data_IF_826770040564
#
_entry.id   IF_826770040564
#
_cell.length_a   1.000
_cell.length_b   1.000
_cell.length_c   1.000
_cell.angle_alpha   90.00
_cell.angle_beta   90.00
_cell.angle_gamma   90.00
#
_symmetry.space_group_name_H-M   'P 1'
#
loop_
_entity.id
_entity.type
_entity.pdbx_description
1 polymer ?
#
# COMPACT_ATOMS: atom_id res chain seq x y z
N UNK A 1 -6.74 -7.52 14.93
CA UNK A 1 -7.42 -6.62 16.10
C UNK A 1 -8.73 -6.14 15.07
N UNK A 2 -9.80 -5.89 16.01
CA UNK A 2 -11.06 -5.25 15.98
C UNK A 2 -11.04 -3.66 16.94
N UNK A 3 -11.43 -2.56 16.06
CA UNK A 3 -11.65 -1.55 16.73
C UNK A 3 -12.42 -1.39 18.23
N UNK A 4 -11.28 -1.08 19.65
CA UNK A 4 -12.62 -1.03 20.31
C UNK A 4 -13.76 0.16 20.77
N UNK A 5 -13.05 0.93 20.19
CA UNK A 5 -13.84 2.02 19.94
C UNK A 5 -14.88 2.30 19.43
N UNK A 6 -16.31 2.17 19.77
CA UNK A 6 -17.12 2.14 18.83
C UNK A 6 -17.89 2.83 17.90
N UNK A 7 -17.48 3.97 18.57
CA UNK A 7 -17.78 4.73 16.64
C UNK A 7 -17.30 4.16 16.03
N UNK A 8 -15.78 3.49 15.68
CA UNK A 8 -14.78 3.20 14.74
C UNK A 8 -15.52 1.61 14.57
N UNK A 9 -16.16 0.85 15.50
CA UNK A 9 -16.78 -0.24 15.48
C UNK A 9 -18.16 -0.53 14.33
N UNK A 10 -18.44 0.75 14.27
CA UNK A 10 -19.33 0.48 13.57
C UNK A 10 -19.83 1.12 12.22
N UNK A 11 -18.67 1.15 11.91
CA UNK A 11 -18.01 1.95 10.14
C UNK A 11 -17.16 0.72 10.24
N UNK A 12 -16.68 -0.11 10.48
CA UNK A 12 -15.66 -0.88 10.11
C UNK A 12 -16.53 -2.21 9.83
N UNK A 13 -16.21 -3.22 8.69
CA UNK A 13 -16.19 -3.89 8.23
C UNK A 13 -15.57 -5.29 8.62
N UNK A 14 -16.53 -6.06 9.74
CA UNK A 14 -16.24 -6.96 10.60
C UNK A 14 -15.46 -8.51 10.08
N UNK A 15 -15.73 -8.33 8.38
CA UNK A 15 -15.50 -9.78 7.23
C UNK A 15 -14.04 -9.35 7.03
N UNK A 16 -13.88 -8.52 7.04
CA UNK A 16 -12.73 -7.47 6.45
C UNK A 16 -11.40 -8.23 7.65
N UNK A 17 -9.84 -8.78 7.16
CA UNK A 17 -9.43 -9.88 7.96
C UNK A 17 -8.40 -8.67 8.08
N UNK A 18 -8.04 -8.52 9.49
CA UNK A 18 -6.98 -7.88 10.18
C UNK A 18 -5.35 -8.44 9.68
N UNK A 19 -4.62 -7.70 10.27
CA UNK A 19 -3.26 -8.62 9.94
C UNK A 19 -2.96 -9.94 10.35
N UNK A 20 -2.82 -10.63 9.15
CA UNK A 20 -2.49 -11.83 9.23
C UNK A 20 -2.01 -12.40 7.95
N UNK A 21 -0.09 -12.73 8.11
CA UNK A 21 0.16 -13.01 6.96
C UNK A 21 -0.01 -14.14 6.35
N UNK A 22 -0.80 -15.05 6.44
CA UNK A 22 -1.12 -16.40 5.93
C UNK A 22 -2.55 -16.12 5.17
N UNK A 23 -3.05 -14.80 5.09
CA UNK A 23 -3.75 -14.08 4.35
C UNK A 23 -3.83 -13.40 3.28
N UNK A 24 -4.27 -13.78 2.13
CA UNK A 24 -3.45 -12.63 1.35
C UNK A 24 -4.12 -11.32 0.57
N UNK A 25 -3.48 -10.16 0.07
CA UNK A 25 -4.17 -9.01 0.01
C UNK A 25 -5.19 -9.13 -1.05
N UNK A 26 -4.85 -9.80 -1.95
CA UNK A 26 -5.94 -9.97 -2.71
C UNK A 26 -7.35 -10.56 -2.53
N UNK A 27 -7.49 -11.46 -1.37
CA UNK A 27 -8.04 -11.72 -0.76
C UNK A 27 -8.65 -10.93 0.40
N UNK A 28 -8.10 -9.73 1.01
CA UNK A 28 -8.94 -8.44 1.74
C UNK A 28 -9.07 -7.72 0.43
N UNK A 29 -8.97 -7.90 -0.69
CA UNK A 29 -9.18 -7.24 -1.74
C UNK A 29 -10.78 -7.51 -2.58
N UNK A 30 -11.07 -9.12 -2.50
CA UNK A 30 -12.29 -9.96 -2.62
C UNK A 30 -13.31 -9.04 -1.73
N UNK A 31 -12.64 -9.22 -0.46
CA UNK A 31 -14.21 -8.40 0.30
C UNK A 31 -13.67 -7.16 0.57
N UNK A 32 -13.19 -6.23 0.31
CA UNK A 32 -13.62 -4.77 0.15
C UNK A 32 -14.13 -4.53 -0.83
N UNK A 33 -14.16 -5.48 -2.13
CA UNK A 33 -14.62 -4.94 -3.39
C UNK A 33 -16.31 -5.84 -3.16
N UNK A 34 -16.32 -6.59 -2.60
CA UNK A 34 -17.67 -6.68 -1.63
C UNK A 34 -18.42 -5.55 -1.04
N UNK A 35 -17.81 -5.11 -0.38
CA UNK A 35 -18.52 -3.71 0.40
C UNK A 35 -19.06 -2.90 -0.47
N UNK A 36 -17.72 -2.27 -1.17
CA UNK A 36 -17.55 -1.36 -2.02
C UNK A 36 -18.51 -1.11 -3.70
N UNK A 37 -19.22 -3.02 -4.41
CA UNK A 37 -20.07 -2.80 -4.81
C UNK A 37 -21.65 -2.56 -4.08
N UNK A 38 -21.36 -2.51 -2.81
CA UNK A 38 -23.08 -2.38 -2.33
C UNK A 38 -22.77 -0.78 -2.20
N UNK A 39 -21.90 -0.12 -2.49
CA UNK A 39 -21.57 1.54 -1.98
C UNK A 39 -22.15 1.86 -3.19
N UNK A 40 -21.59 1.15 -4.32
CA UNK A 40 -21.81 1.10 -5.74
C UNK A 40 -23.18 1.20 -5.85
N UNK A 41 -23.60 0.14 -5.22
CA UNK A 41 -25.06 -0.12 -6.07
C UNK A 41 -26.11 0.98 -5.46
N UNK A 42 -25.76 1.55 -3.71
CA UNK A 42 -26.75 2.53 -3.28
C UNK A 42 -26.65 3.88 -3.21
N UNK A 43 -25.19 3.91 -4.02
CA UNK A 43 -24.98 5.65 -3.70
C UNK A 43 -24.77 6.25 -2.39
N UNK A 44 -23.50 5.18 -1.85
CA UNK A 44 -23.43 5.37 -0.47
C UNK A 44 -21.84 5.44 -0.35
N UNK A 45 -20.92 5.51 -1.23
CA UNK A 45 -19.55 5.50 -0.98
C UNK A 45 -19.33 6.31 -0.02
N UNK A 46 -18.24 6.05 1.42
CA UNK A 46 -17.88 6.90 2.83
C UNK A 46 -17.17 8.39 1.90
N UNK A 47 -17.15 9.11 2.55
CA UNK A 47 -16.17 10.36 2.28
C UNK A 47 -14.79 9.69 2.32
N UNK A 48 -14.65 9.35 3.04
CA UNK A 48 -13.11 8.65 4.05
C UNK A 48 -13.32 7.72 3.89
N UNK A 49 -11.97 6.68 3.62
CA UNK A 49 -12.11 5.14 3.69
C UNK A 49 -10.91 4.88 4.11
N UNK A 50 -10.45 3.64 4.61
CA UNK A 50 -8.89 3.69 5.22
C UNK A 50 -9.00 1.80 4.53
N UNK A 51 -7.97 1.41 3.78
CA UNK A 51 -7.72 0.21 3.32
C UNK A 51 -6.48 -0.43 4.06
N UNK A 52 -6.49 -0.98 4.63
CA UNK A 52 -5.12 -1.72 5.18
C UNK A 52 -4.52 -3.06 4.34
N UNK A 53 -3.71 -3.03 3.42
CA UNK A 53 -2.91 -4.13 2.95
C UNK A 53 -1.85 -4.44 3.41
N UNK A 54 -1.51 -5.88 4.45
CA UNK A 54 -0.56 -5.67 4.97
C UNK A 54 1.06 -6.97 4.46
N UNK A 55 0.38 -7.56 3.68
CA UNK A 55 1.33 -8.97 3.15
C UNK A 55 2.46 -8.27 2.41
N UNK A 56 3.19 -7.09 2.54
CA UNK A 56 4.50 -6.17 2.29
C UNK A 56 5.16 -6.70 3.38
N UNK A 57 4.89 -6.70 4.73
CA UNK A 57 5.71 -6.62 5.89
C UNK A 57 5.89 -8.22 5.69
N UNK A 58 5.93 -9.60 4.91
CA UNK A 58 6.23 -10.79 4.54
C UNK A 58 6.50 -11.52 5.37
N UNK A 59 7.23 -12.60 5.99
CA UNK A 59 7.48 -13.90 6.66
C UNK A 59 8.87 -14.24 6.41
N UNK A 60 9.34 -13.18 5.94
CA UNK A 60 10.54 -13.39 5.67
C UNK A 60 11.29 -14.52 4.55
N UNK A 61 12.16 -15.76 5.06
CA UNK A 61 12.68 -16.95 4.10
C UNK A 61 12.03 -17.89 4.98
N UNK A 62 10.81 -18.16 5.60
CA UNK A 62 10.32 -19.00 6.58
C UNK A 62 10.06 -20.35 5.32
N UNK A 63 10.71 -21.33 5.91
CA UNK A 63 10.40 -22.65 4.84
C UNK A 63 8.76 -22.74 4.86
N UNK A 64 8.91 -22.84 3.82
CA UNK A 64 7.12 -23.39 3.08
C UNK A 64 6.22 -21.69 3.27
N UNK A 65 6.68 -20.79 3.88
CA UNK A 65 5.76 -19.68 3.51
C UNK A 65 6.29 -19.15 2.38
N UNK A 66 5.13 -18.36 1.38
CA UNK A 66 5.51 -17.12 0.57
C UNK A 66 6.29 -16.76 0.59
N UNK A 67 7.29 -16.06 -1.11
CA UNK A 67 8.73 -15.39 -0.92
C UNK A 67 8.45 -14.26 -0.51
N UNK A 68 9.37 -13.44 0.39
CA UNK A 68 8.87 -12.06 0.16
C UNK A 68 8.42 -11.66 -1.02
N UNK A 69 8.99 -11.42 -2.36
CA UNK A 69 8.79 -11.27 -3.45
C UNK A 69 7.19 -11.83 -4.21
N UNK A 70 6.67 -12.95 -3.53
CA UNK A 70 5.53 -13.45 -3.84
C UNK A 70 4.50 -12.34 -2.74
N UNK A 71 5.04 -12.08 -1.66
CA UNK A 71 4.52 -10.89 -0.78
C UNK A 71 4.00 -9.94 -1.71
N UNK A 72 5.03 -9.12 -1.69
CA UNK A 72 5.45 -7.62 -2.24
C UNK A 72 4.61 -7.89 -3.86
N UNK A 73 4.31 -8.63 -4.60
CA UNK A 73 3.96 -9.28 -5.69
C UNK A 73 2.07 -8.61 -5.34
N UNK A 74 1.63 -9.69 -4.36
CA UNK A 74 0.26 -10.02 -4.30
C UNK A 74 -0.12 -8.25 -3.09
N UNK A 75 0.61 -7.82 -3.15
CA UNK A 75 0.36 -6.86 -2.71
C UNK A 75 0.03 -5.53 -3.51
N UNK A 76 1.25 -5.13 -4.38
CA UNK A 76 1.07 -4.58 -5.65
C UNK A 76 -0.28 -4.98 -6.71
N UNK A 77 -0.47 -6.18 -6.39
CA UNK A 77 -1.52 -6.51 -7.49
C UNK A 77 -3.01 -5.66 -6.56
N UNK A 78 -2.94 -5.71 -5.14
CA UNK A 78 -4.45 -5.61 -4.39
C UNK A 78 -4.29 -3.99 -4.87
N UNK A 79 -3.18 -3.34 -4.31
CA UNK A 79 -3.34 -1.89 -4.89
C UNK A 79 -3.85 -1.90 -6.38
N UNK A 80 -2.99 -2.28 -7.15
CA UNK A 80 -4.00 -2.55 -8.69
C UNK A 80 -5.50 -2.77 -8.60
N UNK A 81 -6.08 -3.56 -8.27
CA UNK A 81 -7.33 -4.00 -8.31
C UNK A 81 -8.29 -2.90 -7.33
N UNK A 82 -7.54 -2.35 -6.91
CA UNK A 82 -8.60 -1.10 -5.84
C UNK A 82 -7.95 -0.15 -6.54
N UNK A 83 -7.18 0.45 -7.27
CA UNK A 83 -7.50 1.58 -8.37
C UNK A 83 -8.95 0.94 -9.61
N UNK A 84 -8.30 -0.14 -10.13
CA UNK A 84 -9.18 -0.53 -11.19
C UNK A 84 -10.68 -0.77 -10.90
N UNK A 85 -11.02 -0.95 -9.42
CA UNK A 85 -12.50 -0.96 -9.36
C UNK A 85 -12.90 0.13 -9.26
N UNK A 86 -12.10 1.43 -8.43
CA UNK A 86 -12.63 2.52 -7.99
C UNK A 86 -12.74 3.57 -9.44
N UNK A 87 -11.51 3.09 -10.60
CA UNK A 87 -11.86 3.92 -11.94
C UNK A 87 -12.80 3.38 -13.12
N UNK A 88 -13.17 2.57 -12.38
CA UNK A 88 -14.38 1.61 -13.40
C UNK A 88 -15.30 2.16 -12.69
N UNK A 89 -15.55 2.59 -11.57
CA UNK A 89 -17.01 3.30 -10.94
C UNK A 89 -17.56 4.39 -11.43
N UNK A 90 -18.76 4.76 -10.88
CA UNK A 90 -19.45 5.96 -11.07
C UNK A 90 -18.24 7.16 -10.12
N UNK A 91 -17.37 6.85 -9.27
CA UNK A 91 -16.89 7.49 -8.18
C UNK A 91 -15.58 8.21 -8.82
N UNK A 92 -15.08 7.91 -9.89
CA UNK A 92 -13.51 7.69 -10.35
C UNK A 92 -13.27 9.68 -10.41
N UNK A 93 -14.64 9.92 -11.01
CA UNK A 93 -14.76 11.45 -11.19
C UNK A 93 -13.99 12.30 -10.15
N UNK A 94 -14.52 11.43 -8.77
CA UNK A 94 -14.24 12.57 -7.65
C UNK A 94 -13.92 11.79 -6.60
N UNK A 95 -12.43 11.19 -6.83
CA UNK A 95 -11.68 10.27 -5.77
C UNK A 95 -10.18 10.21 -6.04
N UNK A 96 -9.86 10.31 -4.89
CA UNK A 96 -8.18 10.14 -4.69
C UNK A 96 -7.75 9.07 -3.87
N UNK A 97 -6.98 8.46 -4.09
CA UNK A 97 -6.76 7.16 -3.53
C UNK A 97 -5.34 7.97 -3.06
N UNK A 98 -4.97 7.76 -1.79
CA UNK A 98 -3.80 7.71 -1.25
C UNK A 98 -2.87 6.58 -0.43
N UNK A 99 -1.92 6.56 -1.40
CA UNK A 99 -1.24 4.68 -0.73
C UNK A 99 0.25 5.69 0.18
N UNK A 100 0.48 5.23 1.29
CA UNK A 100 1.76 4.88 2.03
C UNK A 100 1.94 3.83 2.93
N UNK A 101 2.88 3.59 3.38
CA UNK A 101 3.55 2.60 4.55
C UNK A 101 3.42 3.24 5.80
N UNK A 102 3.51 2.16 6.70
CA UNK A 102 3.55 2.50 7.99
C UNK A 102 4.59 3.28 8.51
N UNK A 103 5.46 2.74 8.18
CA UNK A 103 6.60 3.22 8.74
C UNK A 103 7.99 2.88 7.42
N UNK A 104 9.19 3.17 7.53
CA UNK A 104 10.18 3.71 6.51
C UNK A 104 10.52 2.32 6.59
N UNK A 105 10.61 1.20 7.45
CA UNK A 105 11.35 0.45 7.66
C UNK A 105 12.93 0.79 8.26
N UNK A 106 13.64 -0.36 8.67
CA UNK A 106 14.99 0.09 8.85
C UNK A 106 15.99 0.50 7.60
N UNK A 107 15.18 0.54 6.38
CA UNK A 107 15.80 0.60 5.04
C UNK A 107 16.70 1.98 4.75
N UNK A 108 18.08 1.60 4.81
CA UNK A 108 18.92 2.99 4.24
C UNK A 108 18.82 3.79 3.11
N UNK A 109 18.00 4.70 3.56
CA UNK A 109 17.73 5.53 2.67
C UNK A 109 18.52 7.07 2.44
N UNK A 110 19.70 7.20 1.11
CA UNK A 110 20.47 8.06 0.97
C UNK A 110 20.37 9.91 1.33
N UNK A 111 18.82 10.00 1.97
CA UNK A 111 18.33 11.80 1.68
C UNK A 111 18.01 11.44 3.29
N UNK A 112 17.25 10.75 3.96
CA UNK A 112 16.60 10.68 5.02
C UNK A 112 15.85 9.30 5.61
N UNK A 113 16.41 8.52 6.28
CA UNK A 113 16.19 7.04 7.07
C UNK A 113 14.18 7.08 7.23
N UNK A 114 13.88 7.87 7.27
CA UNK A 114 12.23 8.42 7.78
C UNK A 114 11.31 8.04 6.33
N UNK A 115 11.72 8.43 5.45
CA UNK A 115 11.73 8.76 3.93
C UNK A 115 10.81 7.48 3.38
N UNK A 116 9.66 7.52 3.17
CA UNK A 116 8.62 6.23 2.70
C UNK A 116 7.76 6.89 1.44
N UNK A 117 7.32 5.85 1.02
CA UNK A 117 6.40 5.91 -0.25
C UNK A 117 5.45 6.52 -0.06
N UNK A 118 5.04 7.56 -0.96
CA UNK A 118 3.88 7.97 -1.39
C UNK A 118 3.32 8.54 -2.49
N UNK A 119 2.10 7.90 -3.27
CA UNK A 119 1.28 7.74 -4.12
C UNK A 119 -0.10 8.46 -4.00
N UNK A 120 -0.60 8.84 -5.12
CA UNK A 120 -1.96 9.66 -4.87
C UNK A 120 -1.90 9.48 -6.25
N UNK A 121 -3.21 8.66 -6.52
CA UNK A 121 -3.64 8.21 -7.62
C UNK A 121 -5.24 8.94 -7.61
N UNK A 122 -5.35 9.20 -8.70
CA UNK A 122 -6.88 10.24 -9.11
C UNK A 122 -6.91 10.82 -10.60
N UNK A 123 -8.36 11.19 -11.32
CA UNK A 123 -8.21 11.49 -12.19
C UNK A 123 -7.22 12.81 -12.47
N UNK A 124 -6.79 13.55 -11.29
CA UNK A 124 -6.45 15.12 -11.43
C UNK A 124 -4.88 14.73 -11.23
N UNK A 125 -4.46 13.19 -10.75
CA UNK A 125 -2.75 13.34 -11.01
C UNK A 125 -2.29 12.59 -11.30
N UNK A 126 -2.50 11.96 -12.77
CA UNK A 126 -2.23 11.79 -14.18
C UNK A 126 -1.69 12.61 -15.01
N UNK A 127 -0.24 13.40 -14.36
CA UNK A 127 -0.04 14.41 -14.92
C UNK A 127 1.57 13.58 -15.77
N UNK A 128 1.84 12.20 -15.52
CA UNK A 128 3.04 12.02 -15.86
C UNK A 128 4.13 12.25 -15.05
N UNK A 129 4.06 13.24 -14.11
CA UNK A 129 5.21 13.06 -13.12
C UNK A 129 5.58 13.01 -12.02
N UNK A 130 6.84 13.09 -11.49
CA UNK A 130 6.75 12.92 -10.31
C UNK A 130 6.79 14.55 -9.49
N UNK A 131 6.14 14.60 -8.27
CA UNK A 131 6.38 15.91 -7.51
C UNK A 131 7.09 15.47 -6.51
N UNK A 132 8.36 16.61 -6.72
CA UNK A 132 9.23 16.06 -5.66
C UNK A 132 9.34 17.47 -4.24
N UNK A 133 8.29 18.03 -4.55
CA UNK A 133 7.89 18.92 -3.04
C UNK A 133 8.38 18.16 -1.34
N UNK A 134 8.40 18.42 -0.73
CA UNK A 134 8.86 18.19 0.65
C UNK A 134 7.54 17.86 1.19
N UNK A 135 7.11 16.17 1.46
CA UNK A 135 6.03 15.98 2.41
C UNK A 135 6.49 15.63 3.03
N UNK A 136 5.05 15.25 4.07
CA UNK A 136 5.27 14.39 5.28
C UNK A 136 3.84 13.27 4.83
N UNK A 137 4.03 12.37 6.46
CA UNK A 137 2.47 11.99 6.02
C UNK A 137 1.27 13.46 6.55
N UNK A 138 1.81 13.70 7.84
CA UNK A 138 0.63 15.27 7.92
C UNK A 138 0.43 15.94 6.79
N UNK A 139 1.32 16.07 5.86
CA UNK A 139 0.93 16.98 4.21
C UNK A 139 -0.63 15.80 3.79
N UNK A 140 -0.24 14.45 3.83
CA UNK A 140 -1.36 13.53 2.93
C UNK A 140 -2.52 13.46 3.89
N UNK A 141 -2.25 13.72 5.52
CA UNK A 141 -3.65 13.88 6.06
C UNK A 141 -4.48 15.16 5.63
N UNK A 142 -3.69 16.46 6.10
CA UNK A 142 -4.00 17.83 5.37
C UNK A 142 -4.95 17.89 4.05
N UNK A 143 -3.99 17.02 3.03
CA UNK A 143 -4.83 17.20 1.82
C UNK A 143 -6.08 16.09 1.98
N UNK A 144 -5.96 15.28 2.61
CA UNK A 144 -7.33 14.19 2.81
C UNK A 144 -8.33 15.19 3.61
N UNK A 145 -8.19 15.72 4.80
CA UNK A 145 -8.93 17.05 4.86
C UNK A 145 -9.62 18.22 4.29
N UNK A 146 -8.81 18.91 3.57
CA UNK A 146 -9.60 19.85 2.52
C UNK A 146 -10.36 19.41 1.46
N UNK A 147 -10.09 17.60 0.89
CA UNK A 147 -10.32 17.18 0.00
C UNK A 147 -12.04 16.45 0.78
N UNK A 148 -12.20 16.08 1.98
CA UNK A 148 -13.27 15.89 2.18
C UNK A 148 -14.40 16.97 3.02
N UNK A 149 -13.44 18.23 3.14
CA UNK A 149 -14.13 19.06 3.64
C UNK A 149 -14.31 19.49 4.73
N UNK A 150 -12.97 18.69 5.68
CA UNK A 150 -12.90 18.52 7.27
C UNK A 150 -12.27 19.69 7.94
N UNK A 151 -12.26 20.17 8.73
CA UNK A 151 -10.79 21.39 9.28
C UNK A 151 -9.90 20.22 10.04
N UNK A 152 -8.85 21.26 10.39
CA UNK A 152 -7.88 20.93 10.91
C UNK A 152 -8.14 20.38 12.07
N UNK A 153 -7.38 18.93 12.19
CA UNK A 153 -7.70 18.17 13.64
C UNK A 153 -6.19 18.89 14.85
N UNK A 154 -5.56 19.27 14.73
CA UNK A 154 -4.88 19.62 15.88
C UNK A 154 -4.13 21.15 14.40
N UNK A 155 -2.67 21.55 15.50
CA UNK A 155 -1.94 22.47 14.60
C UNK A 155 -1.09 22.05 13.83
N UNK A 156 -0.73 20.80 13.53
CA UNK A 156 0.38 19.85 12.81
C UNK A 156 -0.47 19.84 11.30
N UNK A 157 -1.19 19.86 11.22
CA UNK A 157 -2.16 19.21 10.13
C UNK A 157 -2.64 20.46 9.80
N UNK A 158 -2.76 21.62 10.48
CA UNK A 158 -3.03 23.35 9.92
C UNK A 158 -1.79 23.78 9.56
N UNK A 159 -0.90 23.91 9.82
CA UNK A 159 0.89 24.15 9.06
C UNK A 159 1.22 23.22 8.11
N UNK A 160 0.62 21.95 7.56
CA UNK A 160 1.14 21.48 6.35
C UNK A 160 1.03 21.59 5.43
N UNK A 161 2.04 21.44 4.39
CA UNK A 161 1.79 21.76 3.02
C UNK A 161 0.94 20.93 2.70
N UNK A 162 -0.24 21.10 1.92
CA UNK A 162 -1.13 20.22 1.20
C UNK A 162 0.07 19.83 -0.23
N UNK A 163 -0.92 18.34 -0.41
CA UNK A 163 -0.14 17.73 -1.69
C UNK A 163 -1.16 18.26 -3.13
N UNK A 164 -0.62 19.71 -3.24
CA UNK A 164 -1.49 20.49 -3.99
C UNK A 164 -0.76 19.94 -5.47
N UNK A 165 0.56 20.22 -5.29
CA UNK A 165 1.12 20.57 -6.32
C UNK A 165 1.31 19.02 -7.41
N UNK A 166 0.93 17.83 -6.29
CA UNK A 166 0.24 17.09 -7.51
C UNK A 166 -0.74 16.88 -7.90
N UNK A 167 -1.96 17.58 -8.06
CA UNK A 167 -2.88 17.84 -8.95
C UNK A 167 -2.69 18.22 -9.59
N UNK A 168 -3.56 18.66 -10.78
CA UNK A 168 -4.16 19.49 -12.25
C UNK A 168 -5.62 19.52 -12.01
N UNK A 169 -5.50 20.98 -12.89
CA UNK A 169 -6.51 21.19 -13.07
C UNK A 169 -7.90 20.72 -13.87
N UNK A 170 -7.34 19.88 -14.66
CA UNK A 170 -8.17 19.23 -16.21
C UNK A 170 -8.13 17.32 -15.63
N UNK A 171 -9.08 17.31 -15.23
CA UNK A 171 -9.00 15.35 -14.67
C UNK A 171 -8.89 14.54 -16.58
N UNK A 172 -7.67 13.96 -16.17
CA UNK A 172 -7.91 12.47 -17.15
C UNK A 172 -8.51 11.79 -16.71
N UNK A 173 -10.25 11.21 -17.10
CA UNK A 173 -10.87 10.17 -16.89
C UNK A 173 -10.88 8.99 -17.39
N UNK A 174 -9.35 8.85 -18.12
CA UNK A 174 -9.03 7.30 -18.41
C UNK A 174 -9.32 6.52 -17.32
N UNK A 175 -9.34 5.00 -17.18
CA UNK A 175 -9.42 3.78 -16.12
C UNK A 175 -8.17 3.21 -16.62
N UNK A 176 -7.91 2.49 -15.25
CA UNK A 176 -6.78 1.85 -15.02
C UNK A 176 -7.42 0.36 -15.24
N UNK A 177 -6.80 -0.08 -15.56
CA UNK A 177 -6.59 -1.39 -16.01
C UNK A 177 -5.64 -2.35 -14.53
N UNK A 178 -5.74 -3.09 -13.92
CA UNK A 178 -4.79 -4.09 -12.86
C UNK A 178 -3.88 -4.57 -13.88
N UNK A 179 -2.82 -4.45 -13.71
CA UNK A 179 -1.65 -5.39 -14.42
C UNK A 179 -1.31 -6.52 -13.46
N UNK A 180 -1.57 -7.77 -13.64
CA UNK A 180 -1.04 -8.68 -13.01
C UNK A 180 0.92 -8.88 -12.52
N UNK A 181 1.18 -8.91 -11.62
CA UNK A 181 2.63 -8.99 -11.75
C UNK A 181 3.15 -10.51 -12.30
N UNK A 182 4.61 -10.30 -12.70
CA UNK A 182 5.11 -11.58 -13.36
C UNK A 182 5.95 -12.84 -12.57
N UNK A 183 5.83 -11.87 -11.24
CA UNK A 183 6.30 -12.82 -10.49
C UNK A 183 5.12 -13.49 -9.87
N UNK A 184 5.41 -15.20 -9.35
CA UNK A 184 4.35 -15.92 -9.38
C UNK A 184 3.90 -15.49 -7.41
N UNK A 185 2.71 -15.16 -7.34
CA UNK A 185 2.37 -15.30 -6.03
C UNK A 185 2.20 -16.03 -5.29
N UNK A 186 2.23 -17.35 -5.38
CA UNK A 186 2.33 -18.06 -4.62
C UNK A 186 3.45 -19.11 -4.47
N UNK A 187 4.68 -18.66 -5.15
CA UNK A 187 6.34 -18.83 -5.20
C UNK A 187 6.35 -18.77 -3.10
N UNK A 188 6.59 -20.49 -3.04
CA UNK A 188 6.98 -20.59 -1.67
C UNK A 188 8.87 -20.73 -0.96
N UNK A 189 9.40 -20.18 -0.29
CA UNK A 189 10.68 -20.59 0.20
C UNK A 189 10.81 -21.76 0.15
N UNK A 190 11.58 -22.24 -0.07
CA UNK A 190 12.51 -23.78 0.09
C UNK A 190 13.10 -23.92 1.47
N UNK A 191 13.44 -25.15 1.74
CA UNK A 191 14.36 -25.61 3.28
C UNK A 191 15.63 -25.14 2.97
N UNK A 192 16.48 -24.54 1.98
CA UNK A 192 17.47 -23.92 1.94
C UNK A 192 17.54 -22.39 1.63
N UNK A 193 16.27 -21.74 1.31
CA UNK A 193 16.08 -20.60 1.55
C UNK A 193 17.64 -19.78 2.31
N UNK A 194 18.08 -18.58 1.82
CA UNK A 194 19.12 -17.80 2.47
C UNK A 194 18.19 -17.69 4.47
N UNK A 195 18.82 -17.57 5.27
CA UNK A 195 18.53 -17.32 6.82
C UNK A 195 16.98 -17.48 7.32
N UNK A 196 16.73 -19.00 6.22
CA UNK A 196 15.60 -20.25 6.10
C UNK A 196 15.44 -20.88 7.76
N UNK A 197 16.27 -20.95 9.06
CA UNK A 197 16.78 -21.52 10.14
C UNK A 197 16.50 -20.04 10.87
N UNK A 198 16.69 -18.62 10.67
CA UNK A 198 16.61 -17.79 11.58
C UNK A 198 15.16 -17.25 11.50
N UNK A 199 14.63 -17.20 10.36
CA UNK A 199 13.01 -17.36 9.77
C UNK A 199 12.39 -17.83 10.73
N UNK A 200 12.40 -18.72 10.35
CA UNK A 200 12.05 -19.99 11.31
C UNK A 200 11.71 -19.78 12.43
N UNK A 201 12.70 -19.37 13.67
CA UNK A 201 12.78 -18.99 14.88
C UNK A 201 11.82 -17.59 15.34
N UNK A 202 11.37 -16.90 14.16
CA UNK A 202 10.35 -15.34 14.45
C UNK A 202 9.50 -15.69 14.49
N UNK A 203 8.62 -15.10 15.15
CA UNK A 203 7.65 -14.38 15.56
C UNK A 203 6.40 -13.60 14.57
N UNK A 204 5.91 -14.19 13.20
CA UNK A 204 5.25 -13.45 11.84
C UNK A 204 3.42 -13.27 12.69
N UNK A 205 3.72 -13.76 14.15
CA UNK A 205 1.68 -13.72 14.38
C UNK A 205 1.17 -12.44 14.09
N UNK A 206 1.95 -11.05 14.37
CA UNK A 206 1.63 -9.93 14.55
C UNK A 206 2.47 -8.75 14.06
N UNK A 207 2.10 -7.83 13.70
CA UNK A 207 2.70 -6.94 13.36
C UNK A 207 4.10 -6.33 14.56
N UNK A 208 5.28 -6.26 14.55
CA UNK A 208 6.50 -5.24 15.01
C UNK A 208 6.70 -6.73 16.33
N UNK A 209 5.93 -7.64 16.14
CA UNK A 209 6.57 -8.67 16.94
C UNK A 209 8.14 -9.80 16.39
N UNK A 210 8.33 -9.51 15.18
CA UNK A 210 9.17 -10.22 14.65
C UNK A 210 10.63 -9.54 14.77
N UNK A 211 12.06 -9.65 14.90
CA UNK A 211 12.79 -8.88 15.72
C UNK A 211 13.61 -7.96 13.93
N UNK A 212 13.11 -6.88 14.14
CA UNK A 212 12.80 -6.19 12.28
C UNK A 212 14.30 -6.32 12.03
N UNK A 213 15.22 -5.96 12.38
CA UNK A 213 16.92 -5.99 11.78
C UNK A 213 16.96 -7.28 11.15
N UNK A 214 16.59 -8.50 11.91
CA UNK A 214 16.70 -10.15 11.09
C UNK A 214 15.90 -10.64 10.53
N UNK A 215 14.28 -9.87 10.47
CA UNK A 215 13.29 -10.08 9.51
C UNK A 215 13.69 -9.84 8.03
N UNK A 216 14.52 -7.94 7.87
CA UNK A 216 15.01 -7.09 7.05
C UNK A 216 16.34 -7.99 6.10
N UNK A 217 17.06 -8.43 6.98
CA UNK A 217 17.75 -9.48 6.01
C UNK A 217 18.13 -10.52 5.67
N UNK A 218 16.72 -11.23 6.08
CA UNK A 218 16.12 -12.29 5.78
C UNK A 218 15.60 -12.09 4.04
N UNK A 219 14.78 -10.84 4.04
CA UNK A 219 14.64 -10.56 2.90
C UNK A 219 15.54 -9.57 1.81
N UNK A 220 16.48 -9.55 1.98
CA UNK A 220 17.54 -8.54 1.32
C UNK A 220 18.23 -9.64 1.08
N UNK A 221 18.59 -11.00 1.60
CA UNK A 221 19.29 -12.01 1.51
C UNK A 221 18.41 -12.92 0.72
N UNK A 222 17.07 -13.14 0.27
CA UNK A 222 16.07 -13.70 -0.57
C UNK A 222 16.64 -12.81 -2.30
N UNK A 223 16.79 -11.79 -2.33
CA UNK A 223 16.48 -10.87 -3.24
C UNK A 223 18.44 -10.82 -3.51
N UNK A 224 19.13 -10.96 -2.53
CA UNK A 224 20.48 -11.20 -3.02
C UNK A 224 20.88 -12.48 -3.71
N UNK A 225 20.51 -13.92 -3.02
CA UNK A 225 20.73 -15.09 -3.38
C UNK A 225 20.17 -15.50 -4.60
N UNK A 226 19.57 -14.41 -5.36
CA UNK A 226 19.03 -14.74 -6.77
C UNK A 226 19.55 -14.02 -7.78
N UNK A 227 20.62 -13.45 -7.81
CA UNK A 227 21.25 -12.73 -8.29
C UNK A 227 20.65 -11.25 -9.10
N UNK A 228 19.55 -10.84 -8.70
CA UNK A 228 19.04 -9.70 -8.82
C UNK A 228 19.44 -8.59 -8.15
N UNK A 229 20.05 -7.69 -9.10
CA UNK A 229 20.40 -6.13 -8.55
C UNK A 229 19.08 -5.64 -7.81
N UNK A 230 20.02 -4.87 -6.58
CA UNK A 230 19.21 -3.99 -5.51
C UNK A 230 18.68 -2.84 -6.38
N UNK A 231 17.30 -3.51 -7.01
CA UNK A 231 15.96 -2.66 -7.35
C UNK A 231 15.96 -1.86 -6.03
N UNK A 232 16.11 -0.57 -5.79
CA UNK A 232 15.66 0.17 -4.21
C UNK A 232 14.09 0.27 -4.83
N UNK A 233 13.18 0.46 -4.06
CA UNK A 233 11.68 0.25 -3.94
C UNK A 233 10.99 0.89 -5.61
N UNK A 234 10.38 0.36 -5.89
CA UNK A 234 9.95 0.57 -7.75
C UNK A 234 9.72 1.85 -7.86
N UNK A 235 10.49 2.30 -8.14
CA UNK A 235 11.59 3.97 -8.92
C UNK A 235 10.08 3.47 -10.28
N UNK A 236 8.74 4.09 -10.23
CA UNK A 236 7.95 4.87 -10.71
C UNK A 236 9.02 4.64 -12.24
N UNK A 237 9.06 3.87 -13.56
CA UNK A 237 9.53 4.09 -14.41
C UNK A 237 8.25 4.74 -15.60
N UNK A 238 8.79 6.48 -15.33
CA UNK A 238 7.83 6.76 -16.38
C UNK A 238 7.93 6.16 -17.79
N UNK A 239 7.03 5.79 -18.04
CA UNK A 239 6.60 4.96 -19.13
C UNK A 239 6.83 6.50 -20.14
N UNK A 240 7.58 5.94 -20.88
CA UNK A 240 8.41 7.19 -22.35
C UNK A 240 7.25 7.02 -23.20
N UNK A 241 6.49 7.87 -23.45
CA UNK A 241 5.15 8.41 -25.24
C UNK A 241 6.49 8.38 -26.20
N UNK A 242 6.06 7.05 -26.87
CA UNK A 242 6.68 6.55 -28.52
C UNK A 242 6.59 8.03 -28.67
N UNK A 243 7.55 8.41 -29.67
CA UNK A 243 6.95 9.40 -31.04
C UNK A 243 6.06 9.03 -32.03
#
# INVERSE_FOLDING_TARGET
MFPTEPRLAAHTDPSYAAQDLTITDNSRVDEWSREFHQFVANGQLPKVEFVRLGGDHTMGTTPGARTPKAYVADNDLAVGRIVDAVSHSPYWANTAIFVTEDDAQNGPDHVDAHRTTALVVSPYTQTGRVDSTLYSTVSMMRTIELLAGIGPLTQFDAAATPMSASFAGTPNLAPYTAVTPAQPLDERNPATAPMAADSAGMDFSDADRAPEQAAERGDLAERAGRGQPDAGAPACRAVRPGR
#
